data_IF_186034347004
#
_entry.id   IF_186034347004
#
_cell.length_a   1.000
_cell.length_b   1.000
_cell.length_c   1.000
_cell.angle_alpha   90.00
_cell.angle_beta   90.00
_cell.angle_gamma   90.00
#
_symmetry.space_group_name_H-M   'P 1'
#
loop_
_entity.id
_entity.type
_entity.pdbx_description
1 polymer ?
#
# COMPACT_ATOMS: atom_id res chain seq x y z
N UNK A 1 1.61 -31.22 14.11
CA UNK A 1 0.41 -31.34 14.75
C UNK A 1 0.34 -29.68 13.42
N UNK A 2 -0.79 -29.52 12.69
CA UNK A 2 -1.02 -28.58 12.21
C UNK A 2 -1.87 -27.68 12.57
N UNK A 3 -1.45 -26.37 13.01
CA UNK A 3 -1.73 -25.53 13.75
C UNK A 3 -2.92 -25.16 12.68
N UNK A 4 -3.91 -25.09 13.30
CA UNK A 4 -5.22 -24.49 12.87
C UNK A 4 -5.43 -23.25 12.60
N UNK A 5 -4.94 -22.42 11.50
CA UNK A 5 -5.12 -21.27 11.53
C UNK A 5 -6.30 -20.49 12.25
N UNK A 6 -6.43 -19.67 13.02
CA UNK A 6 -7.21 -19.02 13.52
C UNK A 6 -7.89 -18.04 12.14
N UNK A 7 -9.27 -18.11 12.09
CA UNK A 7 -10.44 -17.16 11.25
C UNK A 7 -9.66 -16.02 11.67
N UNK A 8 -9.05 -15.22 10.43
CA UNK A 8 -8.41 -14.60 10.63
C UNK A 8 -9.14 -12.47 10.69
N UNK A 9 -10.32 -12.71 10.20
CA UNK A 9 -11.31 -11.98 10.63
C UNK A 9 -12.51 -11.79 11.52
N UNK A 10 -12.24 -12.48 12.60
CA UNK A 10 -12.99 -13.09 13.75
C UNK A 10 -13.86 -12.39 14.80
N UNK A 11 -13.38 -11.10 14.39
CA UNK A 11 -13.96 -10.19 15.79
C UNK A 11 -13.93 -8.62 15.29
N UNK A 12 -13.38 -8.41 14.02
CA UNK A 12 -13.05 -6.57 14.02
C UNK A 12 -14.19 -6.25 12.89
N UNK A 13 -15.42 -5.29 13.35
CA UNK A 13 -16.31 -5.21 12.15
C UNK A 13 -15.64 -4.55 10.58
N UNK A 14 -15.43 -4.90 9.66
CA UNK A 14 -15.84 -4.05 8.19
C UNK A 14 -14.99 -2.74 8.29
N UNK A 15 -15.82 -2.04 8.94
CA UNK A 15 -15.83 -0.66 8.97
C UNK A 15 -14.39 0.00 10.00
N UNK A 16 -13.64 -0.88 10.80
CA UNK A 16 -12.53 -0.64 11.30
C UNK A 16 -11.26 -1.04 10.60
N UNK A 17 -11.73 -2.13 9.46
CA UNK A 17 -10.52 -1.84 8.53
C UNK A 17 -10.83 -0.87 7.61
N UNK A 18 -11.87 -0.37 6.89
CA UNK A 18 -12.13 0.68 6.41
C UNK A 18 -11.38 2.15 6.76
N UNK A 19 -11.73 2.80 7.75
CA UNK A 19 -11.30 3.05 8.64
C UNK A 19 -9.70 3.64 8.50
N UNK A 20 -9.23 2.22 8.65
CA UNK A 20 -7.67 1.98 9.24
C UNK A 20 -6.67 2.42 7.80
N UNK A 21 -7.69 1.97 6.69
CA UNK A 21 -6.85 2.15 5.42
C UNK A 21 -7.19 3.44 5.15
N UNK A 22 -8.18 4.21 5.07
CA UNK A 22 -8.41 6.09 5.26
C UNK A 22 -7.21 6.26 6.22
N UNK A 23 -7.27 5.99 6.92
CA UNK A 23 -6.12 6.70 7.83
C UNK A 23 -4.81 6.04 7.20
N UNK A 24 -4.30 5.10 7.11
CA UNK A 24 -2.89 4.76 6.01
C UNK A 24 -2.87 5.64 4.64
N UNK A 25 -3.90 6.27 4.30
CA UNK A 25 -3.81 6.82 3.18
C UNK A 25 -3.44 8.38 3.31
N UNK A 26 -4.11 8.58 4.21
CA UNK A 26 -3.91 10.13 4.80
C UNK A 26 -2.54 10.75 5.48
N UNK A 27 -1.82 9.00 6.13
CA UNK A 27 -0.33 9.08 6.36
C UNK A 27 0.65 8.98 5.26
N UNK A 28 0.52 8.64 3.93
CA UNK A 28 1.48 8.70 2.84
C UNK A 28 1.57 10.64 2.12
N UNK A 29 0.25 11.13 2.61
CA UNK A 29 -0.16 12.29 2.05
C UNK A 29 0.80 13.05 2.31
N UNK A 30 1.48 13.70 3.75
CA UNK A 30 2.83 14.21 3.71
C UNK A 30 3.77 13.61 3.32
N UNK A 31 4.36 12.53 2.93
CA UNK A 31 5.25 11.98 2.17
C UNK A 31 5.38 12.32 0.79
N UNK A 32 4.26 12.58 -0.03
CA UNK A 32 4.50 12.87 -1.05
C UNK A 32 4.57 14.61 -0.90
N UNK A 33 4.53 15.28 -0.14
CA UNK A 33 4.67 16.95 -0.30
C UNK A 33 6.37 17.02 -0.24
N UNK A 34 7.10 16.07 0.78
CA UNK A 34 7.97 16.38 1.68
C UNK A 34 8.88 16.13 -0.26
N UNK A 35 8.59 15.25 -0.82
CA UNK A 35 8.97 15.00 -2.47
C UNK A 35 8.44 15.70 -3.70
N UNK A 36 7.67 16.17 -2.81
CA UNK A 36 7.68 17.41 -4.64
C UNK A 36 8.79 18.17 -4.88
N UNK A 37 9.79 17.55 -5.77
CA UNK A 37 10.47 18.42 -6.78
C UNK A 37 9.28 18.81 -7.73
N UNK A 38 10.46 20.18 -8.11
CA UNK A 38 9.14 20.82 -9.31
C UNK A 38 8.79 20.09 -10.72
N UNK A 39 9.86 18.95 -10.98
CA UNK A 39 9.37 18.40 -12.52
C UNK A 39 8.87 16.86 -12.25
N UNK A 40 8.50 16.38 -13.14
CA UNK A 40 7.47 14.87 -13.16
C UNK A 40 7.96 13.74 -12.80
N UNK A 41 9.35 14.21 -13.38
CA UNK A 41 10.64 13.14 -13.62
C UNK A 41 11.13 12.56 -12.45
N UNK A 42 11.11 13.32 -11.79
CA UNK A 42 11.76 13.65 -10.10
C UNK A 42 10.49 13.64 -8.79
N UNK A 43 9.42 13.01 -9.63
CA UNK A 43 7.83 12.54 -8.48
C UNK A 43 7.97 10.72 -8.27
N UNK A 44 8.88 10.23 -9.21
CA UNK A 44 9.45 9.10 -9.15
C UNK A 44 10.60 8.80 -8.84
N UNK A 45 10.84 7.53 -7.61
CA UNK A 45 12.06 7.27 -7.21
C UNK A 45 12.79 6.90 -8.29
N UNK A 46 14.31 6.74 -8.41
CA UNK A 46 14.42 5.86 -9.43
C UNK A 46 13.99 4.79 -9.01
N UNK A 47 14.32 3.89 -10.38
CA UNK A 47 13.79 2.48 -10.61
C UNK A 47 14.61 1.39 -9.88
N UNK A 48 15.71 1.76 -9.69
CA UNK A 48 16.53 0.79 -9.19
C UNK A 48 16.58 1.13 -8.14
N UNK A 49 15.69 1.58 -7.08
CA UNK A 49 15.46 1.15 -5.78
C UNK A 49 14.63 0.04 -5.91
N UNK A 50 13.79 -0.32 -6.70
CA UNK A 50 13.08 -1.51 -6.78
C UNK A 50 13.65 -2.61 -7.09
N UNK A 51 15.19 -2.55 -7.68
CA UNK A 51 15.63 -3.76 -7.52
C UNK A 51 16.69 -4.57 -6.99
N UNK A 52 17.21 -5.69 -7.57
CA UNK A 52 18.26 -6.22 -6.61
C UNK A 52 19.85 -5.58 -6.80
N UNK A 53 20.47 -5.68 -6.19
CA UNK A 53 20.56 -6.12 -4.57
C UNK A 53 19.62 -5.07 -3.52
N UNK A 54 19.37 -3.75 -4.00
CA UNK A 54 19.21 -2.78 -3.49
C UNK A 54 17.80 -2.83 -2.62
N UNK A 55 16.83 -3.43 -3.26
CA UNK A 55 15.39 -3.58 -2.56
C UNK A 55 15.33 -4.69 -1.92
N UNK A 56 15.18 -4.05 -0.85
CA UNK A 56 14.54 -5.22 0.58
C UNK A 56 13.61 -4.98 1.54
N UNK A 57 12.66 -3.89 0.89
CA UNK A 57 11.34 -3.31 1.86
C UNK A 57 10.65 -4.90 1.99
N UNK A 58 9.99 -4.17 3.48
CA UNK A 58 9.22 -5.44 3.93
C UNK A 58 7.40 -3.96 4.35
N UNK A 59 6.46 -4.91 3.71
CA UNK A 59 5.53 -3.94 4.05
C UNK A 59 4.41 -4.91 5.06
N UNK A 60 3.32 -3.64 5.70
CA UNK A 60 2.45 -4.64 6.37
C UNK A 60 1.37 -5.87 6.18
N UNK A 61 0.51 -6.25 6.90
CA UNK A 61 -0.81 -6.65 6.51
C UNK A 61 -1.36 -5.61 6.25
N UNK A 62 -1.56 -4.48 6.36
CA UNK A 62 -2.43 -3.53 6.21
C UNK A 62 -2.01 -2.76 4.86
N UNK A 63 -1.00 -2.49 4.22
CA UNK A 63 -0.54 -2.06 3.30
C UNK A 63 -0.61 -3.20 2.10
N UNK A 64 -0.51 -4.36 2.29
CA UNK A 64 -0.65 -5.33 1.25
C UNK A 64 -2.19 -5.54 1.35
N UNK A 65 -2.97 -5.57 2.25
CA UNK A 65 -4.36 -5.12 1.94
C UNK A 65 -4.80 -4.15 0.82
N UNK A 66 -4.36 -3.25 1.16
CA UNK A 66 -4.34 -2.00 0.49
C UNK A 66 -4.35 -1.71 -0.82
N UNK A 67 -2.92 -2.66 -1.19
CA UNK A 67 -2.55 -2.73 -2.67
C UNK A 67 -3.39 -3.75 -3.27
N UNK A 68 -3.64 -5.11 -2.71
CA UNK A 68 -4.31 -6.32 -3.49
C UNK A 68 -5.81 -5.09 -3.34
N UNK A 69 -6.81 -4.97 -2.81
CA UNK A 69 -7.81 -3.86 -3.01
C UNK A 69 -7.69 -2.65 -4.43
N UNK A 70 -6.49 -2.02 -4.28
CA UNK A 70 -6.16 -1.49 -5.50
C UNK A 70 -6.21 -2.21 -7.32
N UNK A 71 -5.40 -2.91 -6.86
CA UNK A 71 -5.54 -4.28 -8.12
C UNK A 71 -6.61 -4.24 -8.89
N UNK A 72 -7.93 -4.91 -7.31
CA UNK A 72 -9.30 -5.58 -7.91
C UNK A 72 -10.07 -4.15 -8.08
N UNK A 73 -10.07 -2.97 -7.60
CA UNK A 73 -10.88 -1.59 -7.98
C UNK A 73 -10.24 -0.60 -8.54
N UNK A 74 -8.78 -0.53 -9.12
CA UNK A 74 -8.33 0.86 -9.91
C UNK A 74 -8.54 0.56 -11.43
N UNK A 75 -8.74 1.18 -12.57
CA UNK A 75 -8.60 0.79 -14.14
C UNK A 75 -7.62 0.49 -14.39
N UNK A 76 -6.72 1.15 -13.84
CA UNK A 76 -5.38 0.93 -14.52
C UNK A 76 -4.30 -0.08 -13.93
N UNK A 77 -4.91 -0.75 -13.08
CA UNK A 77 -4.05 -1.72 -12.98
C UNK A 77 -4.90 -2.91 -13.19
N UNK A 78 -6.61 -3.23 -13.44
CA UNK A 78 -7.18 -4.03 -13.79
C UNK A 78 -6.52 -5.20 -15.25
N UNK A 79 -6.59 -6.25 -14.65
CA UNK A 79 -5.65 -7.20 -16.01
C UNK A 79 -4.15 -7.06 -15.38
N UNK A 80 -3.88 -6.51 -14.64
CA UNK A 80 -2.29 -7.02 -14.46
C UNK A 80 -1.76 -7.90 -13.39
N UNK A 81 -3.00 -8.39 -12.71
CA UNK A 81 -2.67 -9.24 -11.55
C UNK A 81 -1.70 -10.51 -11.90
N UNK A 82 -2.41 -10.87 -12.83
CA UNK A 82 -1.68 -12.04 -13.82
C UNK A 82 0.12 -12.39 -13.57
N UNK A 83 0.64 -11.03 -14.21
CA UNK A 83 1.92 -10.68 -14.15
C UNK A 83 2.56 -10.16 -13.10
N UNK A 84 1.99 -9.69 -12.32
CA UNK A 84 1.98 -9.18 -11.08
C UNK A 84 2.65 -10.95 -10.22
N UNK A 85 1.60 -11.56 -10.56
CA UNK A 85 1.76 -12.88 -9.80
C UNK A 85 2.81 -14.09 -10.34
N UNK A 86 2.75 -13.85 -11.70
CA UNK A 86 4.44 -14.02 -12.44
C UNK A 86 5.20 -13.73 -11.91
N UNK A 87 5.52 -12.46 -11.36
CA UNK A 87 6.72 -12.03 -11.12
C UNK A 87 6.74 -12.29 -9.73
N UNK A 88 5.81 -12.21 -9.25
CA UNK A 88 6.16 -12.68 -7.56
C UNK A 88 6.26 -14.06 -7.28
N UNK A 89 6.00 -14.72 -8.41
CA UNK A 89 6.69 -16.43 -8.86
C UNK A 89 8.51 -16.07 -8.52
N UNK A 90 8.68 -16.33 -9.85
CA UNK A 90 10.02 -15.73 -9.64
C UNK A 90 10.87 -14.81 -8.54
N UNK A 91 10.22 -14.19 -8.03
CA UNK A 91 11.14 -13.39 -6.60
C UNK A 91 11.10 -14.49 -5.53
N UNK A 92 10.11 -14.94 -5.40
CA UNK A 92 10.07 -15.89 -3.99
C UNK A 92 10.58 -17.34 -4.14
N UNK A 93 11.15 -17.53 -5.86
CA UNK A 93 12.32 -18.80 -5.88
C UNK A 93 13.40 -18.38 -5.03
N UNK A 94 13.82 -17.12 -4.76
CA UNK A 94 15.28 -17.13 -4.40
C UNK A 94 15.37 -16.20 -2.63
N UNK A 95 14.11 -16.52 -2.05
CA UNK A 95 13.82 -15.78 -0.83
C UNK A 95 12.92 -16.71 0.33
N UNK A 96 13.28 -16.45 1.27
CA UNK A 96 12.69 -17.28 2.42
C UNK A 96 11.84 -16.59 2.99
N UNK A 97 10.94 -16.92 3.33
CA UNK A 97 9.77 -16.37 4.04
C UNK A 97 10.15 -16.29 5.54
N UNK A 98 10.14 -15.15 5.96
CA UNK A 98 10.66 -15.06 7.55
C UNK A 98 10.50 -13.35 7.59
N UNK A 99 10.83 -13.10 8.62
CA UNK A 99 10.43 -11.10 9.18
C UNK A 99 11.88 -10.65 8.75
N UNK A 100 13.13 -11.45 8.32
CA UNK A 100 14.05 -10.84 7.88
C UNK A 100 14.35 -9.93 6.39
N UNK A 101 14.80 -8.65 6.06
CA UNK A 101 15.27 -8.27 4.73
C UNK A 101 15.97 -9.11 4.03
N UNK A 102 15.72 -9.21 2.87
CA UNK A 102 16.10 -9.89 2.01
C UNK A 102 15.90 -9.37 0.31
N UNK A 103 16.87 -9.38 -0.84
CA UNK A 103 17.23 -8.26 -1.86
C UNK A 103 16.24 -9.50 -2.79
N UNK A 104 15.05 -8.19 -3.76
CA UNK A 104 14.88 -8.72 -5.03
C UNK A 104 13.97 -8.00 -5.87
N UNK A 105 13.73 -8.14 -6.86
CA UNK A 105 13.22 -7.34 -7.88
C UNK A 105 11.33 -7.09 -7.38
N UNK A 106 11.04 -5.94 -7.24
CA UNK A 106 9.94 -5.75 -7.13
C UNK A 106 9.04 -6.11 -8.06
N UNK A 107 7.67 -6.39 -7.40
CA UNK A 107 6.86 -7.18 -8.63
C UNK A 107 5.75 -6.15 -8.94
N UNK A 108 5.74 -5.25 -8.67
CA UNK A 108 5.27 -3.95 -9.01
C UNK A 108 5.94 -2.72 -9.18
N UNK A 109 7.07 -3.19 -9.95
CA UNK A 109 7.93 -2.21 -10.80
C UNK A 109 7.77 -2.61 -12.38
N UNK A 110 6.81 -1.77 -13.24
CA UNK A 110 6.14 -2.03 -14.27
C UNK A 110 7.21 -1.02 -15.40
N UNK A 111 7.98 -0.79 -16.08
CA UNK A 111 8.54 0.37 -17.26
C UNK A 111 9.06 1.37 -16.39
N UNK A 112 10.19 0.88 -15.75
CA UNK A 112 10.66 2.03 -14.96
C UNK A 112 9.75 2.54 -13.57
N UNK A 113 8.26 2.25 -13.50
CA UNK A 113 7.42 2.98 -12.49
C UNK A 113 6.61 1.99 -11.50
N UNK A 114 6.68 2.18 -10.45
CA UNK A 114 5.66 1.72 -9.84
C UNK A 114 4.37 1.60 -9.78
N UNK A 115 3.66 0.41 -9.55
CA UNK A 115 2.30 0.34 -10.71
C UNK A 115 1.14 1.02 -9.63
N UNK A 116 1.92 0.89 -8.34
CA UNK A 116 0.70 1.63 -7.05
C UNK A 116 1.49 2.65 -6.90
N UNK A 117 2.11 3.85 -6.88
CA UNK A 117 2.78 4.79 -6.73
C UNK A 117 1.70 5.58 -5.94
N UNK A 118 0.54 5.90 -6.63
CA UNK A 118 -0.21 7.51 -6.31
C UNK A 118 -1.77 6.88 -5.89
N UNK A 119 -1.67 5.29 -5.40
CA UNK A 119 -2.73 4.88 -4.74
C UNK A 119 -2.12 4.28 -3.31
N UNK A 120 -1.51 3.30 -3.12
CA UNK A 120 -1.09 2.20 -2.23
C UNK A 120 0.00 2.09 -2.31
N UNK A 121 1.23 2.79 -2.56
CA UNK A 121 2.44 2.57 -2.32
C UNK A 121 3.04 2.69 -0.77
N UNK A 122 3.90 1.55 -0.35
CA UNK A 122 4.07 1.65 1.00
C UNK A 122 4.47 2.65 1.38
N UNK A 123 4.45 2.98 2.79
CA UNK A 123 5.25 4.71 3.36
C UNK A 123 6.82 3.95 3.45
N UNK A 124 7.27 3.14 3.73
CA UNK A 124 8.45 2.79 3.75
C UNK A 124 9.12 3.02 2.12
N UNK A 125 8.78 2.75 1.55
CA UNK A 125 9.20 3.25 -0.39
C UNK A 125 9.08 4.40 -0.15
N UNK A 126 8.33 5.24 -0.09
CA UNK A 126 7.73 6.68 0.16
C UNK A 126 8.73 7.51 1.72
N UNK A 127 9.47 6.69 2.46
CA UNK A 127 10.24 7.54 3.76
C UNK A 127 11.44 7.45 3.47
N UNK A 128 12.33 6.13 3.05
CA UNK A 128 13.56 6.30 2.31
C UNK A 128 13.85 7.77 1.70
N UNK A 129 14.97 8.05 1.63
CA UNK A 129 15.84 8.92 0.59
C UNK A 129 17.33 8.06 0.70
N UNK A 130 17.62 7.94 -0.64
CA UNK A 130 18.90 6.99 -0.40
C UNK A 130 20.16 8.20 -0.87
N UNK A 131 20.03 9.66 -0.85
CA UNK A 131 20.60 10.33 -1.44
C UNK A 131 21.44 10.57 0.37
N UNK A 132 20.64 10.88 1.30
CA UNK A 132 20.80 11.56 2.86
C UNK A 132 20.69 10.25 3.65
N UNK A 133 20.38 9.19 3.19
CA UNK A 133 20.32 8.37 4.46
C UNK A 133 19.94 8.22 5.51
N UNK A 134 19.14 8.80 5.46
CA UNK A 134 17.95 9.69 6.62
C UNK A 134 16.67 9.49 6.81
N UNK A 135 15.63 9.48 7.55
CA UNK A 135 14.42 9.45 7.48
C UNK A 135 13.86 10.20 8.23
N UNK A 136 13.00 11.42 7.33
CA UNK A 136 12.67 12.60 7.82
C UNK A 136 11.51 12.28 9.27
N UNK A 137 11.44 13.72 10.13
CA UNK A 137 10.50 13.61 11.22
C UNK A 137 9.16 12.66 10.46
N UNK A 138 8.80 13.40 9.36
CA UNK A 138 7.16 13.30 8.79
C UNK A 138 7.62 11.36 8.48
N UNK A 139 8.20 10.80 7.98
CA UNK A 139 8.29 9.60 7.39
C UNK A 139 8.38 8.41 9.07
N UNK A 140 8.86 9.55 9.59
CA UNK A 140 8.89 8.31 11.14
C UNK A 140 7.93 8.46 11.65
N UNK A 141 7.03 9.41 11.58
CA UNK A 141 5.84 9.70 12.66
C UNK A 141 4.81 9.01 11.56
N UNK A 142 4.80 8.99 10.02
CA UNK A 142 4.08 8.38 8.85
C UNK A 142 4.17 6.31 9.42
N UNK A 143 5.50 5.76 9.43
CA UNK A 143 6.24 4.95 10.04
C UNK A 143 5.26 4.19 11.46
N UNK A 144 5.34 5.07 12.12
CA UNK A 144 4.38 5.26 13.91
C UNK A 144 3.14 4.69 13.61
N UNK A 145 2.04 5.41 12.73
CA UNK A 145 1.18 5.70 12.51
C UNK A 145 0.84 4.19 11.81
N UNK A 146 1.22 3.57 10.92
CA UNK A 146 0.91 2.54 10.23
C UNK A 146 1.48 1.26 11.36
N UNK A 147 2.07 1.27 12.39
CA UNK A 147 2.64 0.24 12.88
C UNK A 147 1.21 0.72 13.63
N UNK A 148 0.64 1.34 14.57
CA UNK A 148 -0.44 1.48 15.03
C UNK A 148 -1.48 1.05 14.86
N UNK A 149 -1.46 1.10 13.45
CA UNK A 149 -3.25 0.74 12.80
C UNK A 149 -2.81 -0.88 12.53
N UNK A 150 -1.74 -1.56 12.18
CA UNK A 150 -1.53 -2.41 11.86
C UNK A 150 -1.83 -3.76 14.04
N UNK A 151 -0.85 -3.03 14.64
CA UNK A 151 -1.69 -3.67 16.25
C UNK A 151 -2.72 -2.98 16.13
N UNK A 152 -3.58 -2.26 16.27
CA UNK A 152 -5.13 -2.00 16.48
C UNK A 152 -6.03 -2.84 15.80
N UNK A 153 -5.13 -3.50 14.66
CA UNK A 153 -6.12 -4.20 14.01
C UNK A 153 -5.78 -5.45 13.70
N UNK A 154 -4.66 -5.97 13.77
CA UNK A 154 -3.98 -7.57 14.22
C UNK A 154 -3.63 -7.89 15.56
N UNK A 155 -3.42 -7.27 16.39
CA UNK A 155 -3.24 -7.09 17.38
C UNK A 155 -1.50 -7.76 17.46
N UNK A 156 -1.17 -8.36 18.55
CA UNK A 156 0.29 -8.56 18.78
C UNK A 156 0.91 -9.49 17.70
N UNK A 157 0.06 -10.52 16.67
CA UNK A 157 0.53 -11.30 15.96
C UNK A 157 0.66 -10.52 14.67
N UNK A 158 0.41 -9.04 14.16
CA UNK A 158 1.31 -8.93 13.01
C UNK A 158 2.41 -8.92 12.97
N UNK A 159 2.63 -8.74 11.50
CA UNK A 159 4.19 -9.36 11.20
C UNK A 159 4.53 -8.35 9.64
N UNK A 160 5.90 -7.89 9.60
CA UNK A 160 6.23 -7.91 8.48
C UNK A 160 7.12 -8.93 7.52
N UNK A 161 6.51 -8.88 6.11
CA UNK A 161 7.20 -9.47 4.94
C UNK A 161 7.83 -8.77 3.87
N UNK A 162 9.01 -9.47 3.33
CA UNK A 162 9.45 -8.55 1.82
C UNK A 162 7.85 -8.56 1.15
N UNK A 163 7.66 -7.59 -0.18
CA UNK A 163 6.85 -7.39 -0.96
C UNK A 163 6.03 -8.42 -1.46
N UNK A 164 6.97 -9.82 -1.75
CA UNK A 164 6.28 -10.74 -2.69
C UNK A 164 5.71 -11.58 -1.69
N UNK A 165 5.90 -12.33 -0.81
CA UNK A 165 5.04 -12.92 0.74
C UNK A 165 4.23 -12.56 0.77
N UNK A 166 3.88 -11.07 0.89
CA UNK A 166 3.11 -10.44 1.88
C UNK A 166 1.69 -10.40 0.73
N UNK A 167 2.24 -9.89 -0.74
CA UNK A 167 1.33 -10.05 -1.57
C UNK A 167 0.56 -11.18 -2.50
N UNK A 168 1.65 -12.64 -2.12
CA UNK A 168 1.21 -13.43 -2.37
C UNK A 168 -0.13 -14.24 -1.70
N UNK A 169 0.00 -13.85 -0.09
CA UNK A 169 -1.08 -13.97 0.39
C UNK A 169 -2.39 -13.11 0.37
N UNK A 170 -2.02 -12.07 0.16
CA UNK A 170 -3.64 -11.83 -0.63
C UNK A 170 -3.54 -11.44 -1.53
N UNK A 171 -3.48 -11.52 -2.71
CA UNK A 171 -3.46 -11.48 -4.25
C UNK A 171 -4.10 -13.41 -4.45
N UNK A 172 -3.38 -14.44 -3.47
CA UNK A 172 -3.90 -15.43 -3.69
C UNK A 172 -4.64 -16.36 -2.66
N UNK A 173 -5.13 -15.61 -1.60
CA UNK A 173 -5.72 -16.55 -0.24
C UNK A 173 -6.69 -17.05 -0.83
N UNK A 174 -6.86 -18.11 0.09
CA UNK A 174 -7.51 -19.33 -0.53
C UNK A 174 -9.42 -19.19 0.02
N UNK A 175 -9.53 -17.80 0.53
CA UNK A 175 -11.41 -17.20 0.52
C UNK A 175 -11.06 -16.37 -0.54
N UNK A 176 -10.54 -16.03 -1.39
CA UNK A 176 -9.98 -14.71 -2.64
C UNK A 176 -9.50 -13.89 -2.53
N UNK A 177 -8.86 -12.73 -3.35
CA UNK A 177 -8.16 -11.39 -2.64
C UNK A 177 -8.65 -10.51 -1.99
N UNK A 178 -8.39 -9.61 -0.94
CA UNK A 178 -8.91 -8.68 -0.32
C UNK A 178 -9.65 -7.85 -1.21
N UNK A 179 -11.01 -8.03 -1.20
CA UNK A 179 -11.68 -7.68 -1.56
C UNK A 179 -12.50 -6.17 -0.81
N UNK A 180 -13.45 -4.75 -2.00
CA UNK A 180 -13.33 -4.13 -1.29
C UNK A 180 -12.52 -2.99 -1.63
N UNK A 181 -13.19 -1.60 -1.03
CA UNK A 181 -12.47 -0.34 -2.14
C UNK A 181 -11.16 0.07 -1.20
N UNK A 182 -10.03 0.69 -1.71
CA UNK A 182 -8.72 0.78 -1.33
C UNK A 182 -8.81 2.13 -0.91
N UNK A 183 -7.79 2.22 0.30
CA UNK A 183 -8.01 4.07 0.94
C UNK A 183 -7.88 5.09 0.66
N UNK A 184 -7.39 4.65 -1.12
CA UNK A 184 -7.56 6.39 -1.63
C UNK A 184 -8.51 6.49 -2.15
N UNK A 185 -9.13 5.41 -2.83
CA UNK A 185 -10.84 5.67 -3.43
C UNK A 185 -11.88 5.95 -2.11
N UNK A 186 -11.54 5.72 -1.22
CA UNK A 186 -12.34 5.62 0.23
C UNK A 186 -12.85 6.74 0.60
N UNK A 187 -11.25 7.56 0.74
CA UNK A 187 -10.90 8.71 1.31
C UNK A 187 -11.16 9.91 0.36
N UNK A 188 -11.43 9.69 -1.16
CA UNK A 188 -11.78 10.46 -2.03
C UNK A 188 -13.10 10.60 -2.11
N UNK A 189 -13.94 9.60 -1.89
CA UNK A 189 -15.71 9.45 -1.61
C UNK A 189 -16.11 10.28 -0.28
N UNK A 190 -15.00 10.05 0.80
CA UNK A 190 -15.38 11.19 2.16
C UNK A 190 -15.56 12.38 1.61
N UNK A 191 -14.34 12.58 1.34
CA UNK A 191 -14.39 13.97 0.90
C UNK A 191 -15.48 14.76 -0.42
N UNK A 192 -15.67 13.97 -1.44
CA UNK A 192 -16.90 14.35 -1.87
C UNK A 192 -18.14 14.31 -0.93
N UNK A 193 -18.62 13.98 -0.25
CA UNK A 193 -19.22 13.84 0.79
C UNK A 193 -19.53 14.81 1.60
N UNK A 194 -18.70 15.43 2.33
CA UNK A 194 -18.06 16.95 3.05
C UNK A 194 -17.82 17.20 2.39
N UNK A 195 -18.37 17.66 1.11
CA UNK A 195 -18.39 19.11 0.03
C UNK A 195 -19.95 19.80 0.24
N UNK A 196 -20.21 20.89 1.09
CA UNK A 196 -21.67 21.38 0.83
C UNK A 196 -21.83 21.20 -0.33
N UNK A 197 -23.11 20.92 -0.85
CA UNK A 197 -23.63 21.40 -2.11
C UNK A 197 -23.49 22.17 -2.68
N UNK A 198 -23.46 22.22 -4.05
CA UNK A 198 -22.98 23.68 -5.02
C UNK A 198 -24.66 24.08 -5.10
N UNK A 199 -24.22 25.71 -4.27
CA UNK A 199 -25.63 26.54 -4.30
C UNK A 199 -25.92 26.36 -6.35
N UNK A 200 -26.75 26.26 -6.63
CA UNK A 200 -27.30 26.34 -8.06
C UNK A 200 -27.55 27.62 -7.78
N UNK A 201 -26.56 28.61 -8.71
CA UNK A 201 -26.92 29.98 -8.89
C UNK A 201 -28.61 29.48 -9.75
N UNK A 202 -29.28 30.16 -9.34
CA UNK A 202 -30.89 30.44 -10.02
C UNK A 202 -30.42 31.75 -10.54
N UNK A 203 -30.31 31.63 -11.85
CA UNK A 203 -30.14 32.57 -12.68
C UNK A 203 -31.73 33.12 -12.31
N UNK A 204 -32.10 34.14 -11.57
CA UNK A 204 -33.08 35.01 -11.62
C UNK A 204 -33.17 35.92 -13.08
N UNK A 205 -33.30 35.38 -14.39
CA UNK A 205 -34.04 36.00 -15.01
C UNK A 205 -35.76 35.68 -15.18
N UNK A 206 -35.75 37.68 -14.55
CA UNK A 206 -37.20 38.45 -14.56
C UNK A 206 -36.98 39.49 -13.68
#
# INVERSE_FOLDING_TARGET
MARKRSPRNAGKTEDQLEEALVSLDRSRGPLFIEKRSPSEEAEHRPSECCQRPHNKMRISELEAIDIARAFNEKPHLKGKTEEVLERLGQAIHFLRDNRRPQAFNCPLLEKGRCMVHRVAKPIECLSYDREDDKISHEARRSIERRDQLNESLFGEDWDYRVIPFMLIRYLLDEDGPAMGSCGSSMRKEQHRNDRPPKKTRTDNNR
#
